data_IF_723007396002
#
_entry.id   IF_723007396002
#
_cell.length_a   1.000
_cell.length_b   1.000
_cell.length_c   1.000
_cell.angle_alpha   90.00
_cell.angle_beta   90.00
_cell.angle_gamma   90.00
#
_symmetry.space_group_name_H-M   'P 1'
#
loop_
_entity.id
_entity.type
_entity.pdbx_description
1 polymer ?
#
# COMPACT_ATOMS: atom_id res chain seq x y z
N UNK A 1 -14.82 -4.70 -10.80
CA UNK A 1 -14.23 -4.29 -9.54
C UNK A 1 -14.36 -2.45 -9.43
N UNK A 2 -15.21 -2.20 -8.20
CA UNK A 2 -15.79 -0.48 -8.11
C UNK A 2 -15.00 -0.04 -7.12
N UNK A 3 -14.82 1.29 -6.79
CA UNK A 3 -14.27 1.75 -5.49
C UNK A 3 -14.74 2.93 -5.35
N UNK A 4 -15.56 2.76 -4.18
CA UNK A 4 -16.30 3.93 -3.09
C UNK A 4 -15.30 4.43 -2.29
N UNK A 5 -16.20 6.17 -2.26
CA UNK A 5 -15.59 6.54 -0.74
C UNK A 5 -16.49 6.31 0.07
N UNK A 6 -16.35 6.20 1.36
CA UNK A 6 -16.90 5.34 2.54
C UNK A 6 -16.45 6.31 4.19
N UNK A 7 -15.38 7.25 3.92
CA UNK A 7 -15.69 8.13 4.57
C UNK A 7 -14.27 9.36 4.29
N UNK A 8 -14.08 10.89 5.48
CA UNK A 8 -12.86 10.94 5.32
C UNK A 8 -11.91 10.60 4.62
N UNK A 9 -11.03 10.49 4.04
CA UNK A 9 -9.62 9.82 3.38
C UNK A 9 -9.70 7.88 3.17
N UNK A 10 -10.96 7.60 3.81
CA UNK A 10 -11.34 6.14 4.03
C UNK A 10 -12.04 6.10 2.59
N UNK A 11 -11.87 4.68 2.02
CA UNK A 11 -12.14 4.12 0.37
C UNK A 11 -12.74 2.33 0.65
N UNK A 12 -13.70 2.26 0.12
CA UNK A 12 -13.89 0.36 -0.02
C UNK A 12 -14.18 0.52 -1.83
N UNK A 13 -13.17 -1.08 -1.86
CA UNK A 13 -13.39 -1.46 -2.65
C UNK A 13 -13.84 -3.00 -3.01
N UNK A 14 -14.94 -2.81 -3.69
CA UNK A 14 -15.65 -4.09 -3.86
C UNK A 14 -15.86 -4.65 -4.94
N UNK A 15 -15.62 -6.06 -4.84
CA UNK A 15 -15.58 -7.05 -6.32
C UNK A 15 -16.54 -7.72 -6.15
N UNK A 16 -17.50 -6.71 -7.65
CA UNK A 16 -18.42 -8.25 -7.77
C UNK A 16 -17.71 -8.66 -9.16
N UNK A 17 -17.95 -10.44 -8.27
CA UNK A 17 -17.38 -11.55 -9.49
C UNK A 17 -18.52 -11.67 -10.44
N UNK A 18 -18.90 -11.32 -11.74
CA UNK A 18 -19.71 -12.44 -12.46
C UNK A 18 -19.64 -13.70 -12.52
N UNK A 19 -21.22 -13.79 -11.90
CA UNK A 19 -21.62 -15.73 -11.79
C UNK A 19 -21.67 -16.10 -10.76
N UNK A 20 -21.02 -15.14 -9.52
CA UNK A 20 -21.31 -15.66 -8.43
C UNK A 20 -22.88 -15.32 -7.59
N UNK A 21 -23.49 -16.26 -7.29
CA UNK A 21 -25.36 -16.63 -6.38
C UNK A 21 -24.83 -14.97 -5.62
N UNK A 22 -26.40 -14.79 -5.13
CA UNK A 22 -26.56 -13.43 -4.90
C UNK A 22 -26.41 -14.05 -3.13
N UNK A 23 -25.80 -15.03 -2.83
CA UNK A 23 -25.51 -15.58 -1.36
C UNK A 23 -23.92 -15.25 -0.92
N UNK A 24 -23.33 -15.49 -2.34
CA UNK A 24 -21.74 -14.93 -2.22
C UNK A 24 -21.95 -13.27 -1.55
N UNK A 25 -21.32 -13.19 -0.65
CA UNK A 25 -20.49 -11.48 -0.12
C UNK A 25 -19.73 -11.14 -1.33
N UNK A 26 -19.70 -10.04 -2.07
CA UNK A 26 -18.59 -9.54 -2.77
C UNK A 26 -17.64 -8.82 -1.75
N UNK A 27 -16.36 -9.22 -2.24
CA UNK A 27 -15.01 -8.83 -1.59
C UNK A 27 -14.72 -7.07 -1.28
N UNK A 28 -15.17 -7.21 -0.44
CA UNK A 28 -14.99 -6.00 0.70
C UNK A 28 -13.54 -5.95 1.08
N UNK A 29 -12.83 -4.82 0.41
CA UNK A 29 -12.00 -4.29 1.07
C UNK A 29 -11.79 -2.55 1.33
N UNK A 30 -11.87 -2.40 2.98
CA UNK A 30 -11.56 -1.08 3.04
C UNK A 30 -10.55 -0.55 3.39
N UNK A 31 -10.08 0.33 2.85
CA UNK A 31 -8.26 1.12 2.85
C UNK A 31 -8.85 2.55 3.05
N UNK A 32 -7.32 3.15 3.33
CA UNK A 32 -7.02 4.89 3.86
C UNK A 32 -6.21 4.88 2.98
N UNK A 33 -6.64 6.28 2.18
CA UNK A 33 -5.54 6.59 1.73
C UNK A 33 -5.15 8.36 2.34
N UNK A 34 -3.50 8.74 2.29
CA UNK A 34 -2.95 9.67 3.04
C UNK A 34 -1.93 10.68 1.87
N UNK A 35 -2.15 11.51 1.70
CA UNK A 35 -1.23 12.49 0.48
C UNK A 35 -0.28 12.75 1.49
N UNK A 36 0.93 13.01 0.68
CA UNK A 36 2.56 13.50 1.42
C UNK A 36 3.43 13.94 0.45
N UNK A 37 3.15 14.73 0.59
CA UNK A 37 4.17 15.81 -1.03
C UNK A 37 3.30 15.65 -2.42
N UNK A 38 4.27 14.90 -3.06
CA UNK A 38 3.78 14.50 -4.40
C UNK A 38 3.40 13.11 -4.10
N UNK A 39 3.56 12.09 -3.22
CA UNK A 39 3.61 10.92 -3.26
C UNK A 39 2.01 10.68 -2.04
N UNK A 40 1.15 9.43 -2.83
CA UNK A 40 0.22 8.95 -1.77
C UNK A 40 0.22 7.95 -1.29
N UNK A 41 -0.17 7.67 -0.18
CA UNK A 41 -0.06 5.93 0.35
C UNK A 41 -1.18 5.84 0.67
N UNK A 42 -1.76 4.15 0.49
CA UNK A 42 -2.62 3.55 0.73
C UNK A 42 -2.36 2.56 1.78
N UNK A 43 -3.31 2.64 2.50
CA UNK A 43 -2.78 1.65 3.99
C UNK A 43 -4.58 0.52 4.04
N UNK A 44 -4.21 -0.43 4.08
CA UNK A 44 -5.62 -1.52 4.16
C UNK A 44 -4.93 -2.65 5.41
N UNK A 45 -5.86 -2.85 5.74
CA UNK A 45 -5.85 -4.02 6.76
C UNK A 45 -5.42 -5.47 6.20
N UNK A 46 -4.61 -6.23 6.93
CA UNK A 46 -4.35 -7.80 6.25
C UNK A 46 -4.64 -8.29 7.45
N UNK A 47 -5.22 -9.57 6.53
CA UNK A 47 -5.61 -10.80 7.53
C UNK A 47 -4.15 -11.60 8.47
N UNK A 48 -4.19 -12.49 9.15
CA UNK A 48 -3.84 -12.81 9.84
C UNK A 48 -2.28 -13.79 9.11
N UNK A 49 -2.52 -13.98 8.29
CA UNK A 49 -2.15 -15.27 7.40
C UNK A 49 -1.16 -14.54 5.73
N UNK A 50 -1.15 -13.10 6.10
CA UNK A 50 -0.25 -12.05 5.39
C UNK A 50 0.05 -11.29 6.64
N UNK A 51 0.80 -12.37 7.47
CA UNK A 51 1.59 -10.77 8.83
C UNK A 51 0.76 -10.29 9.31
N UNK A 52 -0.77 -10.29 9.11
CA UNK A 52 -1.54 -9.25 10.03
C UNK A 52 -1.41 -7.47 9.92
N UNK A 53 -2.09 -6.78 10.58
CA UNK A 53 -1.78 -5.39 10.72
C UNK A 53 -1.83 -4.50 9.99
N UNK A 54 -1.40 -4.11 8.76
CA UNK A 54 -1.40 -3.00 8.03
C UNK A 54 -0.72 -3.12 6.92
N UNK A 55 -0.83 -3.42 5.44
CA UNK A 55 0.05 -3.04 4.50
C UNK A 55 -0.47 -1.61 4.32
N UNK A 56 0.86 -1.04 3.54
CA UNK A 56 1.35 0.16 3.04
C UNK A 56 1.76 0.03 1.58
N UNK A 57 0.71 1.02 0.82
CA UNK A 57 1.38 0.67 -0.76
C UNK A 57 1.74 2.12 -1.26
N UNK A 58 2.65 2.72 -1.88
CA UNK A 58 2.64 3.96 -2.15
C UNK A 58 1.74 4.18 -3.86
N UNK A 59 1.43 5.70 -4.30
CA UNK A 59 1.27 5.67 -5.99
C UNK A 59 1.57 7.17 -5.70
N UNK A 60 1.58 7.17 -7.22
CA UNK A 60 1.50 8.83 -7.91
C UNK A 60 0.61 9.05 -8.93
N UNK A 61 0.56 10.07 -9.19
CA UNK A 61 -0.48 10.65 -10.44
C UNK A 61 0.24 11.48 -10.88
N UNK A 62 0.82 11.08 -12.14
CA UNK A 62 2.10 12.08 -12.88
C UNK A 62 1.90 13.09 -13.76
N UNK A 63 2.18 14.18 -14.11
CA UNK A 63 2.25 14.95 -14.61
C UNK A 63 0.90 14.60 -16.16
N UNK A 64 1.69 13.66 -17.49
CA UNK A 64 0.76 12.98 -17.74
C UNK A 64 -0.59 12.25 -17.74
N UNK A 65 -0.83 12.23 -16.27
CA UNK A 65 -2.52 11.89 -15.83
C UNK A 65 -2.28 10.52 -15.91
N UNK A 66 -1.04 9.58 -15.85
CA UNK A 66 -0.66 8.22 -15.22
C UNK A 66 -0.60 8.06 -13.52
N UNK A 67 -1.45 6.93 -13.28
CA UNK A 67 -1.23 6.45 -12.24
C UNK A 67 -0.08 5.22 -11.93
N UNK A 68 0.18 5.45 -11.19
CA UNK A 68 1.73 4.78 -11.12
C UNK A 68 1.91 4.27 -9.61
N UNK A 69 1.56 3.03 -9.56
CA UNK A 69 1.61 2.39 -8.07
C UNK A 69 2.68 1.29 -7.72
N UNK A 70 3.38 1.80 -6.20
CA UNK A 70 4.54 1.40 -5.94
C UNK A 70 4.16 0.74 -5.27
N UNK A 71 5.45 -0.60 -4.70
CA UNK A 71 5.42 -1.54 -3.63
C UNK A 71 6.64 -1.33 -2.50
N UNK A 72 6.17 -1.64 -1.66
CA UNK A 72 7.54 -1.35 -0.38
C UNK A 72 8.81 -2.44 -0.37
N UNK A 73 10.07 -2.32 -1.29
CA UNK A 73 10.39 -3.46 -1.13
C UNK A 73 10.81 -4.29 0.06
N UNK A 74 10.74 -5.76 0.39
CA UNK A 74 10.79 -5.68 2.21
C UNK A 74 12.26 -5.65 2.10
N UNK A 75 13.29 -5.93 1.10
CA UNK A 75 14.78 -6.14 1.58
C UNK A 75 15.74 -4.71 2.05
N UNK A 76 14.66 -3.44 1.29
CA UNK A 76 15.07 -2.21 1.27
C UNK A 76 14.84 -2.00 2.86
N UNK A 77 13.22 -1.90 3.58
CA UNK A 77 12.61 -2.17 4.29
C UNK A 77 13.37 -2.53 5.44
N UNK A 78 14.17 -3.64 5.52
CA UNK A 78 14.73 -4.52 6.50
C UNK A 78 15.98 -3.61 6.70
N UNK A 79 16.85 -3.30 5.69
CA UNK A 79 18.32 -2.66 5.73
C UNK A 79 17.79 -1.71 6.56
N UNK A 80 16.60 -0.73 6.32
CA UNK A 80 16.60 0.44 7.41
C UNK A 80 16.35 0.45 8.46
N UNK A 81 15.75 -0.87 9.19
CA UNK A 81 15.60 -1.96 10.43
C UNK A 81 17.12 -1.97 10.96
N UNK A 82 18.34 -2.62 10.23
CA UNK A 82 19.37 -2.77 10.43
C UNK A 82 20.35 -1.30 10.69
N UNK A 83 20.05 -0.01 9.96
CA UNK A 83 20.13 1.00 9.99
C UNK A 83 19.79 2.31 10.81
N UNK A 84 18.70 1.46 12.23
CA UNK A 84 17.98 2.48 12.83
C UNK A 84 17.21 3.43 12.59
N UNK A 85 17.28 3.65 10.91
CA UNK A 85 16.56 4.61 10.39
C UNK A 85 14.54 4.07 10.80
N UNK A 86 14.15 2.97 10.87
CA UNK A 86 13.44 2.44 11.31
C UNK A 86 12.97 1.73 12.18
N UNK A 87 11.90 1.48 13.37
CA UNK A 87 12.23 0.16 13.98
C UNK A 87 10.83 -0.88 13.42
N UNK A 88 11.10 -2.32 14.12
CA UNK A 88 10.39 -3.36 13.10
C UNK A 88 11.14 -4.43 13.68
N UNK A 89 10.38 -5.76 12.92
CA UNK A 89 11.27 -6.96 12.80
C UNK A 89 10.86 -7.67 11.68
N UNK A 90 11.59 -8.47 11.14
CA UNK A 90 11.48 -9.11 9.73
C UNK A 90 9.91 -10.61 10.04
N UNK A 91 9.38 -10.55 9.33
CA UNK A 91 8.40 -11.91 9.41
C UNK A 91 8.18 -12.31 8.08
N UNK A 92 8.09 -13.74 8.52
CA UNK A 92 7.46 -14.63 7.31
C UNK A 92 6.13 -14.99 7.32
N UNK A 93 5.99 -14.73 5.77
CA UNK A 93 4.43 -14.52 5.33
C UNK A 93 4.09 -15.48 4.36
N UNK A 94 3.08 -16.04 4.25
CA UNK A 94 2.88 -17.08 2.82
C UNK A 94 2.53 -16.73 1.69
N UNK A 95 3.10 -15.33 1.51
CA UNK A 95 4.07 -15.05 0.32
C UNK A 95 5.57 -14.66 0.08
N UNK A 96 5.66 -15.03 1.13
CA UNK A 96 7.61 -14.79 1.53
C UNK A 96 8.26 -14.62 2.50
N UNK A 97 9.35 -13.67 2.33
CA UNK A 97 9.64 -12.57 3.84
C UNK A 97 9.07 -11.80 3.69
N UNK A 98 8.99 -11.14 4.69
CA UNK A 98 8.33 -9.92 4.88
C UNK A 98 9.19 -9.02 6.24
N UNK A 99 8.69 -7.71 6.70
CA UNK A 99 9.34 -6.55 7.69
C UNK A 99 7.58 -6.18 7.96
N UNK A 100 7.71 -6.03 9.24
CA UNK A 100 7.02 -5.63 9.97
C UNK A 100 7.20 -4.47 10.34
N UNK A 101 7.00 -3.03 10.21
CA UNK A 101 7.40 -2.37 10.52
C UNK A 101 6.84 -1.64 12.49
N UNK A 102 7.52 -1.12 13.06
CA UNK A 102 6.47 -0.43 14.66
C UNK A 102 6.99 0.82 14.71
N UNK A 103 7.83 1.57 13.86
CA UNK A 103 7.74 3.30 14.07
C UNK A 103 6.70 3.63 14.51
N UNK A 104 6.56 4.75 14.55
CA UNK A 104 5.64 5.78 14.29
C UNK A 104 4.97 6.18 13.34
N UNK A 105 3.77 6.53 12.85
CA UNK A 105 3.83 6.49 11.52
C UNK A 105 4.06 7.81 10.56
N UNK A 106 4.17 8.80 11.68
CA UNK A 106 5.56 10.27 11.08
C UNK A 106 7.21 10.24 10.93
N UNK A 107 7.46 9.07 11.28
CA UNK A 107 8.94 8.29 11.36
C UNK A 107 8.87 7.31 9.77
N UNK A 108 7.75 6.76 9.77
CA UNK A 108 7.66 5.85 8.41
C UNK A 108 7.48 7.08 7.14
N UNK A 109 6.86 8.12 7.40
CA UNK A 109 6.06 9.00 6.09
C UNK A 109 7.82 9.73 5.65
N UNK A 110 8.13 10.10 7.19
CA UNK A 110 9.64 10.86 6.88
C UNK A 110 10.50 10.29 6.23
N UNK A 111 10.49 8.94 6.88
CA UNK A 111 11.77 7.78 5.98
C UNK A 111 11.19 7.88 4.71
N UNK A 112 9.65 7.75 4.08
CA UNK A 112 9.73 7.18 2.37
C UNK A 112 9.69 8.68 1.82
N UNK A 113 9.57 9.73 2.12
CA UNK A 113 9.19 11.01 1.95
C UNK A 113 10.68 11.60 1.56
N UNK A 114 11.75 10.91 2.33
CA UNK A 114 13.10 11.56 1.66
C UNK A 114 13.62 11.03 0.52
N UNK A 115 13.75 11.76 -0.67
CA UNK A 115 14.30 11.72 -1.96
C UNK A 115 15.58 9.83 -1.76
N UNK A 116 16.47 10.16 -0.71
CA UNK A 116 17.55 9.26 -0.47
C UNK A 116 17.05 7.67 -0.41
N UNK A 117 16.21 7.88 -0.09
CA UNK A 117 15.10 6.34 0.16
C UNK A 117 14.46 5.94 -0.71
N UNK A 118 14.56 6.32 -2.07
CA UNK A 118 13.43 6.27 -3.61
C UNK A 118 13.82 4.94 -3.89
N UNK A 119 14.60 4.10 -3.56
CA UNK A 119 14.60 2.55 -3.55
C UNK A 119 13.96 1.82 -3.41
N UNK A 120 13.24 2.26 -2.25
CA UNK A 120 12.30 1.34 -1.86
C UNK A 120 11.16 1.11 -2.26
N UNK A 121 11.10 2.09 -3.21
CA UNK A 121 9.58 1.81 -4.26
C UNK A 121 10.31 1.20 -5.13
N UNK A 122 9.78 0.06 -5.73
CA UNK A 122 9.22 -0.83 -6.52
C UNK A 122 7.96 -0.60 -7.72
N UNK A 123 8.14 0.04 -8.51
CA UNK A 123 7.26 0.16 -9.44
C UNK A 123 6.60 -0.86 -10.09
N UNK A 124 5.18 -1.18 -9.68
CA UNK A 124 4.46 -2.80 -10.09
C UNK A 124 3.70 -2.60 -11.30
N UNK A 125 3.09 -1.12 -11.18
CA UNK A 125 1.62 -1.58 -12.15
C UNK A 125 1.75 0.56 -12.54
N UNK A 126 1.52 0.75 -14.11
CA UNK A 126 1.09 1.84 -14.47
C UNK A 126 0.38 1.83 -15.55
N UNK A 127 -1.05 2.61 -14.71
CA UNK A 127 -2.12 2.75 -15.83
C UNK A 127 -2.31 4.36 -16.30
N UNK A 128 -2.01 4.35 -17.28
CA UNK A 128 -2.48 5.75 -18.36
C UNK A 128 -4.39 5.63 -18.29
N UNK A 129 -5.10 6.66 -18.55
CA UNK A 129 -6.33 6.70 -18.56
C UNK A 129 -6.76 6.86 -19.96
N UNK A 130 -7.78 5.47 -20.32
CA UNK A 130 -8.09 6.06 -21.88
C UNK A 130 -8.99 6.24 -21.76
N UNK A 131 -9.04 7.77 -22.31
CA UNK A 131 -10.09 8.05 -23.31
C UNK A 131 -10.83 8.83 -22.16
N UNK A 132 -11.67 9.90 -22.59
CA UNK A 132 -12.75 10.30 -21.61
C UNK A 132 -14.01 9.97 -23.23
#
# INVERSE_FOLDING_TARGET
>A
MEIRRAGPDRYRAEQHLEGADDAQRPQQAEFTVARHGCRWYLSAGLSDDLGGGFAILGFELTAQNELVLYNLEPARVRQALEQDSLAGRPIATAQGPGVRVLSPLERVFGYLDDPANSDVFSEVARYRRVGQ
#
